data_IF_025282719401
#
_entry.id   IF_025282719401
#
_cell.length_a   1.000
_cell.length_b   1.000
_cell.length_c   1.000
_cell.angle_alpha   90.00
_cell.angle_beta   90.00
_cell.angle_gamma   90.00
#
_symmetry.space_group_name_H-M   'P 1'
#
loop_
_entity.id
_entity.type
_entity.pdbx_description
1 polymer ?
#
# COMPACT_ATOMS: atom_id res chain seq x y z
N UNK A 1 -6.28 -33.65 24.48
CA UNK A 1 -6.37 -32.34 24.98
C UNK A 1 -6.16 -31.45 23.64
N UNK A 2 -6.86 -30.86 22.87
CA UNK A 2 -7.63 -30.27 21.43
C UNK A 2 -7.75 -28.84 21.60
N UNK A 3 -7.63 -28.07 22.69
CA UNK A 3 -7.81 -26.83 23.34
C UNK A 3 -6.91 -25.67 22.44
N UNK A 4 -7.09 -25.31 21.54
CA UNK A 4 -6.46 -24.23 21.10
C UNK A 4 -7.30 -22.65 20.77
N UNK A 5 -6.50 -21.80 20.80
CA UNK A 5 -6.48 -20.00 20.79
C UNK A 5 -6.42 -20.14 18.90
N UNK A 6 -6.64 -19.91 17.85
CA UNK A 6 -6.24 -19.46 17.38
C UNK A 6 -6.58 -17.73 16.61
N UNK A 7 -5.42 -17.20 16.31
CA UNK A 7 -5.43 -15.87 15.82
C UNK A 7 -4.37 -15.81 14.60
N UNK A 8 -5.00 -14.74 13.86
CA UNK A 8 -3.64 -13.81 12.49
C UNK A 8 -2.57 -13.49 13.02
N UNK A 9 -1.81 -13.94 12.27
CA UNK A 9 -0.72 -13.44 12.75
C UNK A 9 -0.08 -11.86 12.73
N UNK A 10 -0.99 -11.40 11.88
CA UNK A 10 -0.99 -9.77 12.10
C UNK A 10 -1.68 -9.17 13.46
N UNK A 11 -1.98 -10.23 14.19
CA UNK A 11 -2.90 -9.44 15.61
C UNK A 11 -2.54 -10.46 16.59
N UNK A 12 -1.05 -10.79 16.33
CA UNK A 12 -0.33 -11.50 17.73
C UNK A 12 0.00 -10.27 18.46
N UNK A 13 0.09 -8.81 18.19
CA UNK A 13 0.46 -7.98 19.00
C UNK A 13 -0.79 -7.59 20.18
N UNK A 14 -1.93 -8.06 19.80
CA UNK A 14 -2.69 -7.67 20.29
C UNK A 14 -3.98 -8.71 21.65
N UNK A 15 -2.97 -9.45 21.41
CA UNK A 15 -3.11 -10.81 22.39
C UNK A 15 -2.11 -10.26 23.59
N UNK A 16 -2.88 -10.05 25.19
CA UNK A 16 -2.18 -9.28 26.08
C UNK A 16 -1.74 -10.91 27.01
N UNK A 17 -3.04 -11.50 26.90
CA UNK A 17 -2.40 -12.87 27.93
C UNK A 17 -3.21 -14.07 26.90
N UNK A 18 -2.63 -15.15 27.15
CA UNK A 18 -3.61 -16.36 27.24
C UNK A 18 -3.12 -17.40 28.30
N UNK A 19 -4.32 -18.07 28.82
CA UNK A 19 -4.16 -18.83 30.22
C UNK A 19 -5.22 -20.18 30.44
N UNK A 20 -4.56 -21.27 30.48
CA UNK A 20 -5.58 -22.30 30.76
C UNK A 20 -5.83 -22.00 32.40
N UNK A 21 -7.16 -22.01 32.29
CA UNK A 21 -8.26 -21.66 33.90
C UNK A 21 -8.23 -22.93 34.81
N UNK A 22 -7.62 -23.16 35.19
CA UNK A 22 -7.39 -24.22 36.31
C UNK A 22 -8.49 -24.34 37.11
N UNK A 23 -9.05 -25.15 37.19
CA UNK A 23 -10.75 -25.32 38.30
C UNK A 23 -11.74 -24.68 37.54
N UNK A 24 -12.23 -24.16 36.48
CA UNK A 24 -13.17 -24.17 35.74
C UNK A 24 -13.54 -25.77 35.23
N UNK A 25 -13.87 -26.20 36.18
CA UNK A 25 -13.26 -27.86 35.48
C UNK A 25 -15.13 -28.63 35.99
N UNK A 26 -15.59 -27.78 34.44
CA UNK A 26 -17.24 -28.50 33.53
C UNK A 26 -16.68 -29.82 33.42
N UNK A 27 -16.69 -30.64 34.15
CA UNK A 27 -17.07 -32.19 33.93
C UNK A 27 -16.50 -32.56 32.72
N UNK A 28 -15.63 -32.05 32.03
CA UNK A 28 -15.00 -32.71 30.61
C UNK A 28 -13.37 -32.64 31.05
N UNK A 29 -12.71 -33.77 30.34
CA UNK A 29 -11.07 -33.77 30.29
C UNK A 29 -10.52 -32.75 29.48
N UNK A 30 -11.17 -31.48 28.97
CA UNK A 30 -10.57 -30.01 28.27
C UNK A 30 -10.72 -29.30 29.61
N UNK A 31 -9.61 -28.73 29.15
CA UNK A 31 -9.37 -27.19 30.49
C UNK A 31 -9.74 -26.14 29.48
N UNK A 32 -10.65 -25.03 29.98
CA UNK A 32 -11.00 -23.98 29.38
C UNK A 32 -9.16 -22.77 28.96
N UNK A 33 -9.54 -22.43 27.92
CA UNK A 33 -8.15 -21.75 27.67
C UNK A 33 -9.14 -19.93 27.47
N UNK A 34 -8.28 -19.58 28.09
CA UNK A 34 -8.71 -17.79 28.04
C UNK A 34 -8.07 -16.74 27.37
N UNK A 35 -8.02 -15.73 26.76
CA UNK A 35 -7.49 -15.15 26.19
C UNK A 35 -7.64 -13.62 26.36
N UNK A 36 -6.98 -12.90 26.75
CA UNK A 36 -7.20 -11.17 26.73
C UNK A 36 -6.75 -10.73 25.38
N UNK A 37 -7.40 -10.17 24.28
CA UNK A 37 -6.68 -9.23 23.63
C UNK A 37 -7.59 -7.62 23.03
N UNK A 38 -6.49 -7.26 22.74
CA UNK A 38 -7.25 -5.66 22.32
C UNK A 38 -7.36 -5.46 21.05
N UNK A 39 -8.86 -5.72 20.37
CA UNK A 39 -8.86 -5.64 18.91
C UNK A 39 -9.37 -4.08 18.86
N UNK A 40 -7.91 -3.54 18.04
CA UNK A 40 -7.70 -2.00 17.40
C UNK A 40 -8.63 -2.35 16.11
N UNK A 41 -9.55 -2.00 16.36
CA UNK A 41 -10.45 -1.58 14.86
C UNK A 41 -9.14 -0.13 14.51
N UNK A 42 -8.49 -0.53 13.32
CA UNK A 42 -7.87 0.20 12.77
C UNK A 42 -8.66 1.61 12.22
N UNK A 43 -8.65 2.72 11.91
CA UNK A 43 -9.08 3.40 11.52
C UNK A 43 -9.07 3.32 9.83
N UNK A 44 -10.13 3.15 9.16
CA UNK A 44 -10.16 2.79 7.84
C UNK A 44 -9.14 4.32 7.00
N UNK A 45 -8.23 3.55 6.83
CA UNK A 45 -7.16 4.94 6.18
C UNK A 45 -8.02 5.65 4.85
N UNK A 46 -8.33 6.75 4.87
CA UNK A 46 -9.07 7.34 4.22
C UNK A 46 -7.95 7.55 3.24
N UNK A 47 -8.42 6.54 1.99
CA UNK A 47 -7.23 7.56 0.55
C UNK A 47 -8.19 8.78 0.15
N UNK A 48 -7.79 9.40 1.01
CA UNK A 48 -7.04 10.85 0.30
C UNK A 48 -6.83 10.99 -0.96
N UNK A 49 -7.65 10.66 -2.09
CA UNK A 49 -7.39 10.38 -3.35
C UNK A 49 -6.08 10.93 -3.61
N UNK A 50 -5.04 10.50 -3.79
CA UNK A 50 -3.64 11.31 -4.43
C UNK A 50 -4.21 11.86 -5.06
N UNK A 51 -3.70 13.39 -4.70
CA UNK A 51 -3.71 14.72 -5.09
C UNK A 51 -3.88 14.45 -6.70
N UNK A 52 -4.50 14.83 -7.81
CA UNK A 52 -3.88 14.25 -9.54
C UNK A 52 -2.24 15.43 -8.73
N UNK A 53 -1.46 15.15 -9.35
CA UNK A 53 -0.36 16.06 -9.81
C UNK A 53 -0.50 16.79 -10.67
N UNK A 54 -0.91 18.33 -9.87
CA UNK A 54 -1.56 19.73 -10.30
C UNK A 54 -0.78 20.10 -11.71
N UNK A 55 0.51 19.35 -11.91
CA UNK A 55 2.08 19.78 -12.46
C UNK A 55 2.40 18.78 -13.54
N UNK A 56 2.03 18.59 -14.96
CA UNK A 56 2.93 17.34 -15.45
C UNK A 56 4.47 18.04 -15.66
N UNK A 57 5.26 17.36 -15.56
CA UNK A 57 6.83 16.89 -15.20
C UNK A 57 6.96 17.28 -16.67
N UNK A 58 7.64 18.87 -17.20
CA UNK A 58 7.87 18.94 -18.68
C UNK A 58 9.25 19.12 -18.63
N UNK A 59 9.87 18.90 -17.44
CA UNK A 59 11.37 18.79 -17.62
C UNK A 59 11.94 17.72 -19.06
N UNK A 60 11.06 17.12 -19.20
CA UNK A 60 12.28 16.48 -20.67
C UNK A 60 11.82 16.48 -21.68
N UNK A 61 11.08 17.84 -21.74
CA UNK A 61 10.33 18.93 -22.85
C UNK A 61 11.33 19.34 -22.87
N UNK A 62 11.74 20.45 -22.58
CA UNK A 62 12.80 21.34 -22.46
C UNK A 62 14.46 21.10 -22.83
N UNK A 63 14.40 20.15 -23.47
CA UNK A 63 16.20 19.76 -23.85
C UNK A 63 16.40 20.61 -24.59
N UNK A 64 17.50 21.37 -24.59
CA UNK A 64 18.16 21.82 -25.40
C UNK A 64 18.18 21.47 -27.12
N UNK A 65 18.56 20.10 -26.87
CA UNK A 65 18.79 18.98 -28.14
C UNK A 65 17.52 18.38 -28.89
N UNK A 66 16.99 18.37 -27.99
CA UNK A 66 15.00 18.40 -29.05
C UNK A 66 14.29 19.66 -29.62
N UNK A 67 15.04 20.68 -29.21
CA UNK A 67 14.76 22.29 -29.64
C UNK A 67 15.43 21.91 -31.06
N UNK A 68 16.81 21.82 -30.96
CA UNK A 68 17.81 21.77 -31.75
C UNK A 68 17.82 20.76 -33.13
N UNK A 69 17.18 19.55 -33.08
CA UNK A 69 16.00 18.52 -33.65
C UNK A 69 15.04 19.26 -34.51
N UNK A 70 14.74 19.54 -33.27
CA UNK A 70 13.03 20.53 -34.29
C UNK A 70 13.28 21.41 -35.03
N UNK A 71 14.51 22.36 -34.84
CA UNK A 71 14.79 23.86 -35.74
C UNK A 71 15.45 22.84 -37.24
N UNK A 72 16.18 21.83 -37.15
CA UNK A 72 16.65 21.34 -37.85
C UNK A 72 16.11 20.74 -39.38
N UNK A 73 14.72 19.87 -38.35
CA UNK A 73 13.24 19.47 -39.33
C UNK A 73 12.54 20.95 -40.14
N UNK A 74 12.56 21.74 -38.98
CA UNK A 74 12.11 23.16 -39.96
C UNK A 74 12.19 23.39 -41.10
N UNK A 75 13.52 23.47 -40.98
CA UNK A 75 14.92 24.09 -41.88
C UNK A 75 14.85 23.13 -43.20
N UNK A 76 14.69 21.96 -42.95
CA UNK A 76 14.59 20.80 -43.85
C UNK A 76 13.61 20.44 -44.34
N UNK A 77 12.08 20.89 -44.13
CA UNK A 77 11.07 21.19 -44.19
C UNK A 77 10.83 22.71 -45.49
N UNK A 78 11.83 23.71 -44.96
CA UNK A 78 11.37 24.87 -45.59
C UNK A 78 12.51 24.69 -47.15
N UNK A 79 13.89 24.28 -46.89
CA UNK A 79 14.51 23.76 -47.73
C UNK A 79 13.74 23.15 -49.36
N UNK A 80 13.04 22.30 -48.98
CA UNK A 80 12.18 21.14 -49.64
C UNK A 80 10.90 21.97 -50.67
N UNK A 81 10.40 22.71 -49.52
CA UNK A 81 9.54 23.32 -50.00
C UNK A 81 10.01 25.02 -51.03
N UNK A 82 11.12 25.36 -50.97
CA UNK A 82 11.98 26.36 -51.64
C UNK A 82 12.05 25.17 -53.11
N UNK A 83 12.22 24.74 -53.40
CA UNK A 83 12.98 23.63 -54.29
C UNK A 83 11.82 23.17 -55.27
N UNK A 84 10.79 23.32 -55.15
CA UNK A 84 9.24 22.81 -55.60
C UNK A 84 8.33 24.63 -56.21
#
# INVERSE_FOLDING_TARGET
MIDFIITRCRDKMDIHCTRAMLGANCWADHQLLSSKMAFRIRQKHNRHGTSKPTNLNTSKLNTISRMESCEQEMDSALAQWEEK
#
